data_IF_484287823029
#
_entry.id   IF_484287823029
#
_cell.length_a   1.000
_cell.length_b   1.000
_cell.length_c   1.000
_cell.angle_alpha   90.00
_cell.angle_beta   90.00
_cell.angle_gamma   90.00
#
_symmetry.space_group_name_H-M   'P 1'
#
loop_
_entity.id
_entity.type
_entity.pdbx_description
1 polymer ?
2 non-polymer ?
3 non-polymer ?
4 water ?
#
# COMPACT_ATOMS: atom_id res chain seq x y z
N UNK A 1 -13.32 -9.53 -9.96
CA UNK A 1 -13.54 -8.99 -8.59
C UNK A 1 -12.54 -7.88 -8.27
N UNK A 2 -11.30 -7.96 -8.77
CA UNK A 2 -10.27 -6.94 -8.43
C UNK A 2 -10.22 -5.85 -9.51
N UNK A 3 -10.93 -5.99 -10.58
CA UNK A 3 -10.59 -5.28 -11.84
C UNK A 3 -10.64 -3.76 -11.75
N UNK A 4 -11.49 -3.20 -10.90
CA UNK A 4 -11.52 -1.71 -10.88
C UNK A 4 -10.28 -1.16 -10.21
N UNK A 5 -9.50 -1.97 -9.48
CA UNK A 5 -8.25 -1.50 -8.89
C UNK A 5 -7.08 -1.47 -9.89
N UNK A 6 -7.23 -2.16 -11.02
CA UNK A 6 -6.09 -2.35 -11.92
C UNK A 6 -5.75 -1.08 -12.65
N UNK A 7 -4.47 -0.83 -12.85
CA UNK A 7 -3.97 0.28 -13.63
C UNK A 7 -2.86 1.00 -12.93
N UNK A 8 -2.56 2.19 -13.44
CA UNK A 8 -1.49 3.06 -12.94
C UNK A 8 -2.13 4.21 -12.20
N UNK A 9 -1.63 4.47 -10.99
CA UNK A 9 -2.24 5.40 -10.06
C UNK A 9 -1.13 6.34 -9.54
N UNK A 10 -1.49 7.60 -9.34
CA UNK A 10 -0.56 8.67 -8.93
C UNK A 10 -1.01 9.24 -7.58
N UNK A 11 -0.10 9.42 -6.61
CA UNK A 11 -0.50 10.00 -5.31
C UNK A 11 -0.88 11.48 -5.51
N UNK A 12 -2.06 11.85 -4.99
CA UNK A 12 -2.56 13.22 -5.10
C UNK A 12 -3.00 13.81 -3.74
N UNK A 13 -2.86 13.08 -2.64
CA UNK A 13 -3.23 13.61 -1.31
C UNK A 13 -2.69 12.63 -0.28
N UNK A 14 -2.20 13.17 0.84
CA UNK A 14 -1.70 12.30 1.91
C UNK A 14 -1.99 12.96 3.26
N UNK A 15 -2.55 12.16 4.16
CA UNK A 15 -2.88 12.60 5.52
C UNK A 15 -2.26 11.61 6.50
N UNK A 16 -1.48 12.16 7.44
CA UNK A 16 -0.93 11.36 8.57
C UNK A 16 0.07 10.30 8.15
N UNK A 17 0.74 10.45 6.99
CA UNK A 17 1.77 9.48 6.65
C UNK A 17 2.95 9.56 7.59
N UNK A 18 3.32 10.78 8.05
CA UNK A 18 4.41 10.86 9.01
C UNK A 18 4.06 10.09 10.28
N UNK A 19 2.84 10.21 10.77
CA UNK A 19 2.45 9.47 11.97
C UNK A 19 2.63 7.96 11.75
N UNK A 20 2.17 7.48 10.60
CA UNK A 20 2.27 6.06 10.29
C UNK A 20 3.73 5.60 10.23
N UNK A 21 4.55 6.34 9.50
CA UNK A 21 5.97 6.00 9.42
C UNK A 21 6.65 6.04 10.78
N UNK A 22 6.33 7.05 11.56
CA UNK A 22 6.96 7.16 12.88
C UNK A 22 6.55 5.94 13.73
N UNK A 23 5.31 5.51 13.67
CA UNK A 23 4.84 4.34 14.42
C UNK A 23 5.62 3.10 14.07
N UNK A 24 5.99 2.98 12.77
CA UNK A 24 6.80 1.87 12.31
C UNK A 24 8.31 2.01 12.63
N UNK A 25 8.72 3.14 13.20
CA UNK A 25 10.12 3.32 13.54
C UNK A 25 10.98 3.85 12.41
N UNK A 26 10.38 4.42 11.38
CA UNK A 26 11.13 5.01 10.29
C UNK A 26 11.83 6.29 10.80
N UNK A 27 13.10 6.45 10.47
CA UNK A 27 13.87 7.58 10.96
C UNK A 27 13.51 8.89 10.31
N UNK A 28 13.87 9.98 11.00
CA UNK A 28 13.37 11.31 10.61
C UNK A 28 13.79 11.69 9.20
N UNK A 29 15.00 11.34 8.77
CA UNK A 29 15.47 11.77 7.45
C UNK A 29 14.70 11.08 6.35
N UNK A 30 14.41 9.81 6.56
CA UNK A 30 13.59 9.05 5.61
C UNK A 30 12.16 9.62 5.57
N UNK A 31 11.59 9.90 6.75
CA UNK A 31 10.25 10.49 6.78
C UNK A 31 10.21 11.80 6.00
N UNK A 32 11.26 12.55 6.14
CA UNK A 32 11.31 13.83 5.46
C UNK A 32 11.22 13.63 3.93
N UNK A 33 12.03 12.74 3.35
CA UNK A 33 12.00 12.46 1.90
C UNK A 33 10.63 11.90 1.52
N UNK A 34 10.14 10.95 2.30
CA UNK A 34 8.87 10.31 2.01
C UNK A 34 7.72 11.31 2.01
N UNK A 35 7.76 12.31 2.88
CA UNK A 35 6.69 13.31 2.99
C UNK A 35 6.59 14.17 1.72
N UNK A 36 7.60 14.22 0.88
CA UNK A 36 7.42 15.06 -0.33
C UNK A 36 7.31 14.16 -1.58
N UNK A 37 7.48 12.84 -1.43
CA UNK A 37 7.45 11.92 -2.56
C UNK A 37 6.01 11.63 -2.94
N UNK A 38 5.78 11.49 -4.26
CA UNK A 38 4.48 11.12 -4.80
C UNK A 38 4.66 9.83 -5.62
N UNK A 39 4.49 8.67 -4.99
CA UNK A 39 4.70 7.45 -5.73
C UNK A 39 3.67 7.23 -6.83
N UNK A 40 4.09 6.38 -7.75
CA UNK A 40 3.20 5.79 -8.74
C UNK A 40 2.99 4.32 -8.33
N UNK A 41 1.73 3.91 -8.25
CA UNK A 41 1.37 2.53 -7.91
C UNK A 41 0.73 1.88 -9.14
N UNK A 42 1.27 0.74 -9.54
CA UNK A 42 0.78 0.01 -10.71
C UNK A 42 0.26 -1.33 -10.20
N UNK A 43 -1.01 -1.64 -10.51
CA UNK A 43 -1.60 -2.89 -10.07
C UNK A 43 -2.02 -3.63 -11.35
N UNK A 44 -1.48 -4.83 -11.55
CA UNK A 44 -1.72 -5.63 -12.75
C UNK A 44 -2.14 -7.04 -12.29
N UNK A 45 -2.92 -7.74 -13.14
CA UNK A 45 -3.17 -9.16 -12.92
C UNK A 45 -2.82 -9.95 -14.16
N UNK A 46 -2.54 -11.19 -13.88
CA UNK A 46 -2.33 -12.23 -14.91
C UNK A 46 -2.93 -13.48 -14.33
N UNK A 47 -4.16 -13.82 -14.77
CA UNK A 47 -4.87 -14.90 -14.12
C UNK A 47 -5.07 -14.56 -12.67
N UNK A 48 -4.90 -15.45 -11.72
CA UNK A 48 -5.23 -14.93 -10.38
C UNK A 48 -3.93 -14.45 -9.69
N UNK A 49 -2.82 -14.18 -10.43
CA UNK A 49 -1.67 -13.53 -9.78
C UNK A 49 -1.75 -12.01 -9.99
N UNK A 50 -1.72 -11.29 -8.87
CA UNK A 50 -1.64 -9.82 -8.90
C UNK A 50 -0.18 -9.42 -8.68
N UNK A 51 0.21 -8.33 -9.34
CA UNK A 51 1.48 -7.69 -9.11
C UNK A 51 1.24 -6.22 -8.80
N UNK A 52 1.82 -5.76 -7.70
CA UNK A 52 1.62 -4.39 -7.23
C UNK A 52 3.01 -3.75 -7.12
N UNK A 53 3.24 -2.76 -7.97
CA UNK A 53 4.50 -2.02 -8.05
C UNK A 53 4.28 -0.65 -7.40
N UNK A 54 5.26 -0.19 -6.64
CA UNK A 54 5.25 1.17 -6.11
C UNK A 54 6.57 1.80 -6.50
N UNK A 55 6.52 2.89 -7.28
CA UNK A 55 7.70 3.47 -7.88
C UNK A 55 7.88 4.92 -7.37
N UNK A 56 9.08 5.36 -7.12
CA UNK A 56 9.12 6.80 -6.80
C UNK A 56 10.55 7.22 -7.07
N UNK A 57 10.78 8.49 -6.86
CA UNK A 57 12.16 9.01 -6.94
C UNK A 57 13.00 8.56 -5.76
N UNK A 58 12.41 7.95 -4.73
CA UNK A 58 13.20 7.54 -3.55
C UNK A 58 13.40 6.04 -3.43
N UNK A 59 12.30 5.28 -3.32
CA UNK A 59 12.39 3.79 -3.21
C UNK A 59 11.48 3.12 -4.27
N UNK A 60 11.78 1.88 -4.80
CA UNK A 60 10.79 1.13 -5.55
C UNK A 60 10.51 -0.17 -4.78
N UNK A 61 9.28 -0.66 -4.89
CA UNK A 61 8.93 -1.98 -4.41
C UNK A 61 8.08 -2.69 -5.46
N UNK A 62 8.08 -4.02 -5.37
CA UNK A 62 7.16 -4.83 -6.18
C UNK A 62 6.85 -6.10 -5.39
N UNK A 63 5.57 -6.46 -5.38
CA UNK A 63 5.12 -7.73 -4.81
C UNK A 63 4.22 -8.42 -5.83
N UNK A 64 4.25 -9.75 -5.82
CA UNK A 64 3.30 -10.57 -6.55
C UNK A 64 2.66 -11.57 -5.58
N UNK A 65 1.35 -11.81 -5.75
CA UNK A 65 0.63 -12.65 -4.83
C UNK A 65 -0.65 -13.15 -5.48
N UNK A 66 -1.19 -14.20 -4.88
CA UNK A 66 -2.54 -14.70 -5.19
C UNK A 66 -3.42 -14.22 -4.02
N UNK A 67 -4.64 -13.74 -4.29
CA UNK A 67 -5.53 -13.36 -3.22
C UNK A 67 -5.72 -14.56 -2.31
N UNK A 68 -5.68 -14.30 -1.01
CA UNK A 68 -5.98 -15.30 -0.03
C UNK A 68 -4.89 -16.31 0.24
N UNK A 69 -3.67 -16.08 -0.29
CA UNK A 69 -2.56 -17.00 -0.09
C UNK A 69 -1.40 -16.20 0.51
N UNK A 70 -0.90 -16.63 1.66
CA UNK A 70 0.16 -15.91 2.35
C UNK A 70 1.43 -15.88 1.46
N UNK A 71 2.17 -14.79 1.60
CA UNK A 71 3.45 -14.62 0.90
C UNK A 71 4.41 -13.88 1.83
N UNK A 72 5.71 -14.15 1.62
CA UNK A 72 6.74 -13.36 2.29
C UNK A 72 6.92 -12.04 1.55
N UNK A 73 7.19 -10.98 2.33
CA UNK A 73 7.37 -9.65 1.78
C UNK A 73 8.47 -8.94 2.57
N UNK A 74 9.23 -8.13 1.85
CA UNK A 74 10.21 -7.23 2.48
C UNK A 74 9.77 -5.81 2.11
N UNK A 75 9.31 -5.06 3.09
CA UNK A 75 8.66 -3.79 2.83
C UNK A 75 9.66 -2.71 2.46
N UNK A 76 9.14 -1.53 2.06
CA UNK A 76 10.00 -0.43 1.64
C UNK A 76 10.97 -0.02 2.74
N UNK A 77 10.51 -0.11 3.99
CA UNK A 77 11.30 0.22 5.18
C UNK A 77 12.00 -1.02 5.77
N UNK A 78 12.12 -2.09 4.99
CA UNK A 78 12.95 -3.26 5.27
C UNK A 78 12.43 -4.11 6.42
N UNK A 79 11.11 -4.11 6.66
CA UNK A 79 10.53 -5.13 7.53
C UNK A 79 10.33 -6.43 6.71
N UNK A 80 10.66 -7.55 7.34
CA UNK A 80 10.42 -8.87 6.74
C UNK A 80 9.15 -9.40 7.38
N UNK A 81 8.10 -9.46 6.57
CA UNK A 81 6.75 -9.70 7.08
C UNK A 81 6.11 -10.89 6.36
N UNK A 82 5.07 -11.43 6.99
CA UNK A 82 4.20 -12.44 6.42
C UNK A 82 2.92 -11.70 6.01
N UNK A 83 2.56 -11.81 4.75
CA UNK A 83 1.48 -10.97 4.17
C UNK A 83 0.39 -11.83 3.57
N UNK A 84 -0.81 -11.22 3.54
CA UNK A 84 -1.92 -11.80 2.79
C UNK A 84 -2.76 -10.63 2.30
N UNK A 85 -3.26 -10.78 1.07
CA UNK A 85 -4.14 -9.75 0.46
C UNK A 85 -5.44 -10.44 0.10
N UNK A 86 -6.57 -9.83 0.50
CA UNK A 86 -7.90 -10.41 0.19
C UNK A 86 -8.88 -9.30 -0.16
N UNK A 87 -9.99 -9.62 -0.76
CA UNK A 87 -11.10 -8.66 -0.93
C UNK A 87 -12.06 -8.81 0.23
N UNK A 88 -12.44 -7.68 0.79
CA UNK A 88 -13.34 -7.62 1.95
C UNK A 88 -14.25 -6.45 1.74
N UNK A 89 -15.53 -6.72 1.53
CA UNK A 89 -16.41 -5.58 1.35
C UNK A 89 -16.08 -4.78 0.13
N UNK A 90 -15.50 -5.43 -0.89
CA UNK A 90 -15.09 -4.73 -2.11
C UNK A 90 -13.77 -3.97 -1.98
N UNK A 91 -13.14 -4.04 -0.83
CA UNK A 91 -11.85 -3.38 -0.57
C UNK A 91 -10.75 -4.42 -0.70
N UNK A 92 -9.61 -3.96 -1.19
CA UNK A 92 -8.44 -4.81 -1.27
C UNK A 92 -7.69 -4.65 0.07
N UNK A 93 -7.64 -5.67 0.94
CA UNK A 93 -7.10 -5.58 2.29
C UNK A 93 -5.77 -6.36 2.32
N UNK A 94 -4.69 -5.66 2.56
CA UNK A 94 -3.34 -6.24 2.68
C UNK A 94 -2.93 -6.19 4.16
N UNK A 95 -2.74 -7.37 4.78
CA UNK A 95 -2.36 -7.51 6.17
C UNK A 95 -0.90 -8.01 6.22
N UNK A 96 -0.06 -7.28 6.97
CA UNK A 96 1.34 -7.67 7.20
C UNK A 96 1.53 -7.99 8.68
N UNK A 97 2.24 -9.09 8.95
CA UNK A 97 2.51 -9.55 10.30
C UNK A 97 4.00 -9.77 10.47
N UNK A 98 4.55 -9.30 11.60
CA UNK A 98 5.96 -9.54 11.92
C UNK A 98 6.15 -9.25 13.40
N UNK A 99 6.96 -10.06 14.07
CA UNK A 99 7.31 -9.79 15.48
C UNK A 99 6.06 -9.60 16.32
N UNK A 100 4.99 -10.31 16.05
CA UNK A 100 3.74 -10.18 16.79
C UNK A 100 2.95 -8.90 16.52
N UNK A 101 3.49 -8.04 15.67
CA UNK A 101 2.89 -6.77 15.23
C UNK A 101 2.09 -7.02 13.96
N UNK A 102 1.21 -6.06 13.66
CA UNK A 102 0.42 -6.11 12.44
C UNK A 102 0.29 -4.69 11.89
N UNK A 103 0.15 -4.59 10.58
CA UNK A 103 -0.33 -3.36 9.95
C UNK A 103 -1.24 -3.76 8.80
N UNK A 104 -2.25 -2.92 8.56
CA UNK A 104 -3.14 -3.13 7.43
C UNK A 104 -3.02 -1.96 6.44
N UNK A 105 -3.11 -2.33 5.17
CA UNK A 105 -3.11 -1.42 4.03
C UNK A 105 -4.41 -1.72 3.28
N UNK A 106 -5.39 -0.85 3.39
CA UNK A 106 -6.72 -1.10 2.84
C UNK A 106 -6.92 -0.16 1.67
N UNK A 107 -7.31 -0.71 0.50
CA UNK A 107 -7.58 0.10 -0.66
C UNK A 107 -9.05 -0.01 -1.04
N UNK A 108 -9.66 1.13 -1.32
CA UNK A 108 -11.10 1.24 -1.62
C UNK A 108 -11.22 2.25 -2.77
N UNK A 109 -12.19 2.06 -3.61
CA UNK A 109 -12.49 3.03 -4.68
C UNK A 109 -13.66 3.91 -4.25
N UNK A 110 -13.44 5.22 -4.25
CA UNK A 110 -14.51 6.19 -3.90
C UNK A 110 -14.51 7.25 -5.00
N UNK A 111 -15.61 7.34 -5.76
CA UNK A 111 -15.75 8.34 -6.85
C UNK A 111 -14.58 8.25 -7.83
N UNK A 112 -14.12 7.05 -8.17
CA UNK A 112 -13.04 6.85 -9.15
C UNK A 112 -11.64 7.02 -8.59
N UNK A 113 -11.51 7.38 -7.31
CA UNK A 113 -10.19 7.56 -6.70
C UNK A 113 -9.88 6.33 -5.85
N UNK A 114 -8.64 6.01 -5.76
CA UNK A 114 -8.23 4.91 -4.90
C UNK A 114 -7.74 5.49 -3.57
N UNK A 115 -8.42 5.06 -2.51
CA UNK A 115 -8.13 5.54 -1.17
C UNK A 115 -7.42 4.41 -0.43
N UNK A 116 -6.20 4.68 0.00
CA UNK A 116 -5.36 3.75 0.74
C UNK A 116 -5.32 4.19 2.21
N UNK A 117 -5.80 3.33 3.09
CA UNK A 117 -5.79 3.60 4.52
C UNK A 117 -4.78 2.65 5.16
N UNK A 118 -3.80 3.23 5.84
CA UNK A 118 -2.71 2.51 6.48
C UNK A 118 -2.86 2.65 7.99
N UNK A 119 -2.92 1.50 8.69
CA UNK A 119 -3.08 1.54 10.16
C UNK A 119 -1.97 0.75 10.82
N UNK A 120 -1.30 1.33 11.79
CA UNK A 120 -0.32 0.62 12.63
C UNK A 120 -0.40 1.28 14.01
N UNK A 121 -0.50 0.45 15.05
CA UNK A 121 -0.68 1.04 16.37
C UNK A 121 -1.97 1.83 16.38
N UNK A 122 -1.91 3.06 16.82
CA UNK A 122 -3.04 3.97 16.77
C UNK A 122 -3.03 4.84 15.55
N UNK A 123 -1.94 4.84 14.77
CA UNK A 123 -1.78 5.75 13.65
C UNK A 123 -2.62 5.27 12.45
N UNK A 124 -3.32 6.23 11.87
CA UNK A 124 -4.18 5.97 10.71
C UNK A 124 -3.87 7.05 9.66
N UNK A 125 -3.32 6.57 8.53
CA UNK A 125 -2.96 7.41 7.40
C UNK A 125 -3.91 7.15 6.24
N UNK A 126 -4.31 8.23 5.57
CA UNK A 126 -5.17 8.11 4.39
C UNK A 126 -4.48 8.77 3.22
N UNK A 127 -4.16 7.97 2.11
CA UNK A 127 -3.45 8.37 0.86
C UNK A 127 -4.43 8.21 -0.30
N UNK A 128 -4.58 9.25 -1.10
CA UNK A 128 -5.48 9.22 -2.24
C UNK A 128 -4.65 9.19 -3.51
N UNK A 129 -5.03 8.24 -4.38
CA UNK A 129 -4.40 8.06 -5.68
C UNK A 129 -5.43 8.29 -6.78
N UNK A 130 -4.96 8.87 -7.87
CA UNK A 130 -5.78 9.16 -9.07
C UNK A 130 -5.24 8.27 -10.19
N UNK A 131 -6.15 7.82 -11.05
CA UNK A 131 -5.79 6.94 -12.14
C UNK A 131 -5.12 7.72 -13.24
N UNK A 132 -4.05 7.20 -13.75
CA UNK A 132 -3.43 7.62 -15.01
C UNK A 132 -4.05 6.90 -16.22
N UNK A 133 -4.24 7.63 -17.31
CA UNK A 133 -4.81 7.11 -18.56
C UNK A 133 -3.84 6.16 -19.24
X LIG B 1 1.51 5.13 -0.71
X LIG B 1 2.00 4.00 -0.40
X LIG B 1 2.64 3.90 0.98
X LIG B 1 3.40 2.64 1.27
X LIG B 1 4.00 2.62 2.66
X LIG B 1 4.95 1.42 2.85
X LIG B 1 5.46 1.28 4.26
X LIG B 1 6.13 2.44 4.87
X LIG B 1 7.36 2.89 4.11
X LIG B 1 8.00 4.19 4.65
X LIG B 1 9.09 4.73 3.82
X LIG B 1 10.37 3.89 3.69
X LIG B 1 11.35 4.48 2.70
X LIG B 1 12.76 3.89 2.69
X LIG B 1 13.66 4.42 1.57
X LIG B 1 13.91 5.90 1.68
X LIG B 1 13.26 6.92 1.05
X LIG B 1 12.14 6.73 0.06
X LIG B 1 10.94 7.60 0.43
X LIG B 1 9.68 7.40 -0.39
X LIG B 1 8.85 6.17 -0.09
X LIG B 1 7.64 6.00 -0.94
X LIG B 1 6.73 4.82 -0.63
X LIG B 1 7.42 3.48 -0.58
X LIG B 1 8.00 2.98 -1.94
X LIG B 1 1.97 2.99 -1.13
X LIG C 1 4.10 16.02 -0.45
X LIG C 1 3.87 14.82 -1.21
X LIG C 1 2.41 14.49 -1.17
X LIG C 1 1.71 15.49 -1.90
X LIG C 1 0.34 15.22 -1.93
X LIG C 1 -0.39 16.29 -2.57
X LIG C 1 -0.39 16.18 -4.01
X LIG C 1 -1.14 17.25 -4.58
X LIG C 1 -1.46 16.91 -6.02
X LIG C 1 -0.26 16.84 -6.82
X LIG C 1 -0.54 16.40 -8.14
X LIG C 1 0.67 16.59 -8.99
X LIG C 1 1.72 15.73 -8.51
X LIG C 1 2.92 15.71 -9.29
X LIG C 1 3.67 17.01 -9.39
X LIG C 1 4.02 17.43 -8.05
X LIG C 1 4.80 18.60 -8.12
X LIG C 1 5.23 19.01 -6.73
X LIG C 1 4.09 19.46 -5.90
#
# INVERSE_FOLDING_TARGET
>A
MVDAFLGTWKLVDSKNFDDYMKSLGVGFATRQVASMTKPTTIIEKNGDILTLKTHSTFKNTEISFKLGVEFDETTADDRKVKSIVTLDGGKLVHLQKWDGQETTLVRELIDGKLILTLTHGTAVCTRTYEKEA
>B hetero
1 NER O1 C1 C2 C3 C4 C5 C6 C7 C8 C9 C10 C11 C12 C13 C14 C15 C16 C17 C18 C19 C20 C21 C22 C23 C24 O2
>C hetero
1 P6G O1 C2 C3 O4 C5 C6 O7 C8 C9 O10 C11 C12 O13 C14 C15 O16 C17 C18 O19
#
